data_IF_284048060985
#
_entry.id   IF_284048060985
#
_cell.length_a   1.000
_cell.length_b   1.000
_cell.length_c   1.000
_cell.angle_alpha   90.00
_cell.angle_beta   90.00
_cell.angle_gamma   90.00
#
_symmetry.space_group_name_H-M   'P 1'
#
loop_
_entity.id
_entity.type
_entity.pdbx_description
1 polymer ?
#
# COMPACT_ATOMS: atom_id res chain seq x y z
N UNK A 1 43.44 -24.78 13.90
CA UNK A 1 42.33 -24.14 12.90
C UNK A 1 42.69 -22.77 13.07
N UNK A 2 42.61 -22.28 12.01
CA UNK A 2 43.30 -20.50 11.89
C UNK A 2 41.38 -20.02 11.82
N UNK A 3 41.31 -18.41 12.93
CA UNK A 3 39.94 -17.93 12.70
C UNK A 3 39.13 -18.31 11.49
N UNK A 4 39.65 -18.02 10.81
CA UNK A 4 38.91 -17.64 9.00
C UNK A 4 38.12 -19.25 8.81
N UNK A 5 39.08 -20.23 9.50
CA UNK A 5 38.42 -21.94 8.49
C UNK A 5 37.26 -22.47 9.51
N UNK A 6 37.39 -21.38 10.51
CA UNK A 6 36.45 -21.35 11.44
C UNK A 6 34.90 -20.58 11.14
N UNK A 7 35.40 -19.81 10.55
CA UNK A 7 34.27 -18.78 9.92
C UNK A 7 33.07 -19.82 8.81
N UNK A 8 34.49 -19.68 7.20
CA UNK A 8 34.20 -20.63 6.62
C UNK A 8 33.34 -22.07 6.98
N UNK A 9 33.84 -22.42 7.49
CA UNK A 9 33.05 -24.11 7.92
C UNK A 9 31.90 -23.89 8.70
N UNK A 10 31.93 -22.67 9.54
CA UNK A 10 30.03 -22.19 10.22
C UNK A 10 29.71 -21.89 9.38
N UNK A 11 29.63 -21.03 8.21
CA UNK A 11 28.84 -20.81 7.19
C UNK A 11 28.27 -22.02 6.49
N UNK A 12 29.34 -22.94 6.14
CA UNK A 12 29.15 -24.25 5.28
C UNK A 12 27.96 -25.20 5.79
N UNK A 13 28.31 -25.18 7.31
CA UNK A 13 27.61 -26.14 7.88
C UNK A 13 26.04 -25.69 8.39
N UNK A 14 25.95 -24.45 8.26
CA UNK A 14 24.87 -23.88 8.64
C UNK A 14 24.11 -22.99 7.46
N UNK A 15 23.89 -23.51 6.02
CA UNK A 15 23.86 -23.02 4.55
C UNK A 15 22.14 -23.51 4.87
N UNK A 16 21.88 -24.70 5.17
CA UNK A 16 20.07 -24.82 5.42
C UNK A 16 19.35 -23.63 6.31
N UNK A 17 19.69 -23.15 7.28
CA UNK A 17 19.41 -22.13 8.37
C UNK A 17 19.55 -20.94 7.93
N UNK A 18 20.94 -20.45 7.26
CA UNK A 18 20.81 -19.63 6.11
C UNK A 18 19.74 -19.26 5.16
N UNK A 19 19.46 -20.47 4.48
CA UNK A 19 18.67 -20.45 3.11
C UNK A 19 17.67 -19.60 3.33
N UNK A 20 16.78 -19.30 4.52
CA UNK A 20 15.68 -18.87 4.62
C UNK A 20 15.83 -17.29 4.37
N UNK A 21 16.38 -16.95 5.28
CA UNK A 21 17.32 -15.47 5.74
C UNK A 21 17.82 -15.04 4.71
N UNK A 22 18.55 -15.57 3.38
CA UNK A 22 19.50 -15.31 2.34
C UNK A 22 18.15 -15.52 1.01
N UNK A 23 17.56 -16.40 1.42
CA UNK A 23 16.14 -16.39 -0.02
C UNK A 23 15.73 -14.86 0.31
N UNK A 24 14.89 -14.61 1.76
CA UNK A 24 14.82 -13.48 1.90
C UNK A 24 15.52 -11.75 1.27
N UNK A 25 16.62 -11.85 1.45
CA UNK A 25 17.66 -10.43 1.38
C UNK A 25 17.51 -10.96 -0.30
N UNK A 26 17.86 -11.79 -0.95
CA UNK A 26 17.88 -11.56 -2.03
C UNK A 26 16.66 -11.23 -3.13
N UNK A 27 15.38 -12.15 -2.57
CA UNK A 27 13.80 -11.64 -3.18
C UNK A 27 13.98 -10.29 -2.92
N UNK A 28 14.27 -9.41 -1.60
CA UNK A 28 14.60 -8.35 -1.26
C UNK A 28 14.71 -7.38 -2.29
N UNK A 29 16.05 -7.33 -2.78
CA UNK A 29 16.61 -7.09 -3.31
C UNK A 29 16.29 -7.03 -5.17
N UNK A 30 15.99 -8.44 -5.42
CA UNK A 30 15.65 -8.18 -6.90
C UNK A 30 14.50 -7.51 -6.84
N UNK A 31 13.57 -7.31 -6.38
CA UNK A 31 12.50 -6.77 -6.06
C UNK A 31 12.50 -5.51 -6.28
N UNK A 32 13.02 -4.19 -5.43
CA UNK A 32 13.92 -3.47 -4.66
C UNK A 32 14.80 -2.71 -6.90
N UNK A 33 15.77 -3.71 -7.23
CA UNK A 33 16.23 -3.20 -7.90
C UNK A 33 15.45 -3.43 -9.76
N UNK A 34 14.35 -4.42 -9.57
CA UNK A 34 13.38 -4.21 -10.71
C UNK A 34 12.59 -2.95 -11.02
N UNK A 35 11.93 -2.60 -9.61
CA UNK A 35 11.46 -1.15 -9.76
C UNK A 35 12.37 -0.08 -9.95
N UNK A 36 13.47 -0.11 -9.21
CA UNK A 36 14.85 1.17 -10.14
C UNK A 36 15.29 0.99 -10.83
N UNK A 37 15.46 -0.01 -11.68
CA UNK A 37 15.37 -0.45 -12.74
C UNK A 37 14.23 0.35 -13.83
N UNK A 38 13.44 0.16 -13.52
CA UNK A 38 11.78 0.91 -14.41
C UNK A 38 12.22 2.06 -14.29
N UNK A 39 12.02 2.59 -12.89
CA UNK A 39 12.35 4.31 -13.29
C UNK A 39 13.30 4.70 -14.34
N UNK A 40 14.19 4.28 -14.57
CA UNK A 40 15.57 4.55 -15.65
C UNK A 40 15.34 3.71 -16.63
N UNK A 41 14.13 3.06 -17.31
CA UNK A 41 13.76 2.36 -18.26
C UNK A 41 13.72 3.27 -19.34
N UNK A 42 13.54 4.52 -19.24
CA UNK A 42 12.97 5.88 -20.13
C UNK A 42 14.35 6.21 -20.62
N UNK A 43 15.40 5.68 -20.28
CA UNK A 43 16.76 6.73 -20.60
C UNK A 43 17.25 5.83 -21.85
N UNK A 44 17.14 4.56 -22.23
CA UNK A 44 17.21 3.54 -23.15
C UNK A 44 16.77 3.89 -24.79
N UNK A 45 14.96 4.23 -24.54
CA UNK A 45 14.65 4.69 -25.99
C UNK A 45 14.14 5.94 -25.96
N UNK A 46 14.67 6.74 -26.88
CA UNK A 46 14.57 8.20 -27.62
C UNK A 46 13.55 8.51 -28.08
N UNK A 47 12.26 7.12 -28.29
CA UNK A 47 11.64 7.80 -28.83
C UNK A 47 10.02 7.61 -28.21
N UNK A 48 9.25 6.98 -27.43
CA UNK A 48 8.71 7.05 -26.68
C UNK A 48 8.46 7.62 -25.37
N UNK A 49 8.40 8.47 -24.42
CA UNK A 49 8.12 8.55 -22.79
C UNK A 49 6.60 8.19 -22.58
N UNK A 50 6.82 7.35 -21.75
CA UNK A 50 5.52 6.86 -20.67
C UNK A 50 6.07 7.54 -19.48
N UNK A 51 5.69 8.83 -18.81
CA UNK A 51 5.98 9.60 -17.74
C UNK A 51 5.18 8.59 -17.11
N UNK A 52 4.00 8.33 -17.21
CA UNK A 52 3.23 7.70 -15.99
C UNK A 52 4.16 6.03 -15.22
N UNK A 53 4.98 5.55 -16.18
CA UNK A 53 5.68 4.56 -15.93
C UNK A 53 6.55 4.89 -15.20
N UNK A 54 7.09 6.03 -15.74
CA UNK A 54 8.82 6.49 -14.48
C UNK A 54 7.74 7.43 -13.07
N UNK A 55 7.11 7.84 -13.28
CA UNK A 55 6.62 8.54 -11.97
C UNK A 55 6.25 7.32 -10.95
N UNK A 56 5.25 6.71 -11.61
CA UNK A 56 4.95 5.31 -10.69
C UNK A 56 5.92 4.12 -10.62
N UNK A 57 7.26 4.41 -11.03
CA UNK A 57 7.56 3.41 -10.47
C UNK A 57 9.13 4.17 -9.66
N UNK A 58 9.13 5.44 -9.52
CA UNK A 58 9.74 6.23 -8.82
C UNK A 58 8.85 5.97 -7.29
N UNK A 59 7.53 6.43 -6.76
CA UNK A 59 6.97 6.36 -5.88
C UNK A 59 7.22 4.64 -5.38
N UNK A 60 6.71 4.23 -6.35
CA UNK A 60 6.90 2.45 -5.93
C UNK A 60 8.09 2.37 -5.08
N UNK A 61 9.36 2.88 -6.35
CA UNK A 61 10.70 2.05 -5.43
C UNK A 61 11.18 3.08 -3.90
N UNK A 62 10.59 4.29 -3.57
CA UNK A 62 10.28 4.78 -2.36
C UNK A 62 9.90 3.98 -1.31
N UNK A 63 8.39 3.80 -2.06
CA UNK A 63 7.29 2.38 -0.59
C UNK A 63 8.54 1.69 -1.00
N UNK A 64 8.60 0.73 -1.83
CA UNK A 64 9.27 -0.60 -1.35
C UNK A 64 11.03 -0.38 -0.71
N UNK A 65 11.74 0.86 -0.62
CA UNK A 65 12.79 1.31 0.20
C UNK A 65 12.45 0.99 1.53
N UNK A 66 11.75 1.85 2.43
CA UNK A 66 10.84 1.46 3.34
C UNK A 66 10.37 0.47 4.17
N UNK A 67 9.51 -0.32 3.10
CA UNK A 67 9.05 -1.73 3.50
C UNK A 67 10.16 -2.46 3.45
N UNK A 68 11.46 -2.81 2.85
CA UNK A 68 12.31 -3.78 2.30
C UNK A 68 12.94 -3.36 3.85
N UNK A 69 13.45 -2.27 3.89
CA UNK A 69 14.69 -1.91 5.23
C UNK A 69 13.69 -2.33 6.60
N UNK A 70 12.42 -2.13 6.98
CA UNK A 70 11.80 -2.70 7.97
C UNK A 70 11.45 -4.12 7.99
N UNK A 71 11.23 -4.84 6.97
CA UNK A 71 11.30 -6.46 6.44
C UNK A 71 12.88 -7.06 6.99
N UNK A 72 13.88 -6.53 6.56
CA UNK A 72 15.12 -6.90 6.49
C UNK A 72 15.87 -6.83 7.97
N UNK A 73 15.01 -5.69 8.61
CA UNK A 73 15.85 -5.19 10.66
C UNK A 73 14.66 -6.37 10.85
N UNK A 74 13.35 -6.43 10.51
CA UNK A 74 12.82 -8.07 11.35
C UNK A 74 12.96 -9.25 10.97
N UNK A 75 13.80 -9.40 9.79
CA UNK A 75 14.45 -10.79 9.04
C UNK A 75 15.54 -10.92 10.07
N UNK A 76 16.33 -10.13 10.42
CA UNK A 76 17.74 -9.69 10.98
C UNK A 76 17.24 -10.21 12.38
N UNK A 77 16.56 -9.70 13.48
CA UNK A 77 16.00 -9.98 14.89
C UNK A 77 15.83 -11.56 14.76
N UNK A 78 15.21 -12.33 13.77
CA UNK A 78 14.56 -13.44 13.81
C UNK A 78 16.01 -14.57 13.59
N UNK A 79 16.24 -13.95 12.47
CA UNK A 79 17.95 -14.69 12.67
C UNK A 79 18.68 -14.75 13.90
N UNK A 80 19.12 -13.94 14.30
CA UNK A 80 19.43 -13.58 15.90
C UNK A 80 19.23 -14.53 16.30
N UNK A 81 17.84 -14.31 17.03
CA UNK A 81 17.37 -15.19 17.79
C UNK A 81 16.92 -17.04 17.52
N UNK A 82 17.14 -16.85 16.52
CA UNK A 82 17.48 -18.49 16.00
C UNK A 82 18.98 -19.20 16.04
N UNK A 83 19.86 -18.09 16.29
CA UNK A 83 21.26 -18.61 16.55
C UNK A 83 21.73 -17.74 17.94
N UNK A 84 21.05 -18.12 18.43
CA UNK A 84 21.39 -17.56 20.12
C UNK A 84 21.60 -18.95 21.08
N UNK A 85 21.57 -20.26 20.81
CA UNK A 85 22.36 -21.28 21.08
C UNK A 85 23.17 -21.74 20.79
N UNK A 86 24.04 -20.63 19.91
CA UNK A 86 25.43 -20.80 19.29
C UNK A 86 26.78 -19.58 19.61
N UNK A 87 25.80 -18.25 19.84
CA UNK A 87 26.01 -17.42 20.76
C UNK A 87 26.44 -17.62 22.06
N UNK A 88 25.54 -18.36 22.97
CA UNK A 88 25.76 -18.95 24.11
C UNK A 88 26.43 -19.38 24.14
N UNK A 89 27.19 -20.40 22.91
CA UNK A 89 28.01 -21.52 23.24
C UNK A 89 29.86 -20.69 23.34
N UNK A 90 29.35 -19.67 22.24
CA UNK A 90 30.60 -19.25 21.68
C UNK A 90 31.26 -18.22 23.36
N UNK A 91 30.15 -17.82 24.20
CA UNK A 91 30.48 -16.87 25.35
C UNK A 91 31.04 -17.89 26.25
N UNK A 92 30.39 -18.82 26.41
CA UNK A 92 30.87 -20.63 27.66
C UNK A 92 32.03 -20.55 26.88
N UNK A 93 32.74 -20.37 26.02
CA UNK A 93 34.01 -20.49 25.36
C UNK A 93 34.81 -19.70 25.93
N UNK A 94 34.78 -18.41 26.21
CA UNK A 94 35.08 -17.61 26.78
C UNK A 94 35.85 -16.56 26.02
N UNK A 95 34.77 -16.28 24.25
CA UNK A 95 35.20 -15.13 23.75
C UNK A 95 34.45 -14.32 24.39
N UNK A 96 34.82 -12.54 23.98
CA UNK A 96 34.58 -11.84 23.92
C UNK A 96 32.92 -11.07 23.30
N UNK A 97 32.34 -10.79 23.88
CA UNK A 97 31.24 -10.48 22.90
C UNK A 97 31.38 -9.08 21.62
N UNK A 98 32.56 -8.45 21.52
CA UNK A 98 33.04 -7.99 21.14
C UNK A 98 33.53 -9.23 19.52
N UNK A 99 34.50 -10.04 19.52
CA UNK A 99 34.70 -10.97 19.27
C UNK A 99 33.43 -11.47 18.26
N UNK A 100 32.56 -11.73 18.96
CA UNK A 100 31.34 -12.43 18.75
C UNK A 100 30.24 -11.55 17.74
N UNK A 101 30.21 -10.12 18.18
CA UNK A 101 29.84 -9.43 16.98
C UNK A 101 30.82 -9.00 16.11
N UNK A 102 32.03 -9.04 15.57
CA UNK A 102 32.89 -9.31 15.50
C UNK A 102 32.56 -10.20 13.78
N UNK A 103 32.63 -11.71 14.11
CA UNK A 103 32.45 -12.70 13.46
C UNK A 103 31.08 -12.62 12.74
N UNK A 104 29.77 -12.26 13.41
CA UNK A 104 28.67 -11.91 12.66
C UNK A 104 28.49 -10.43 12.10
N UNK A 105 29.21 -9.73 11.96
CA UNK A 105 29.93 -8.67 10.75
C UNK A 105 30.00 -8.73 9.66
N UNK A 106 30.93 -10.17 9.92
CA UNK A 106 31.78 -10.55 8.90
C UNK A 106 30.98 -11.82 8.07
N UNK A 107 29.80 -12.24 9.14
CA UNK A 107 29.16 -13.27 8.36
C UNK A 107 28.41 -12.76 7.16
N UNK A 108 27.32 -11.64 8.13
CA UNK A 108 26.65 -10.72 7.71
C UNK A 108 26.72 -9.84 5.97
N UNK A 109 28.27 -9.34 6.26
CA UNK A 109 28.91 -8.83 4.93
C UNK A 109 29.21 -9.83 4.15
N UNK A 110 29.56 -11.12 4.16
CA UNK A 110 29.55 -12.27 3.08
C UNK A 110 28.06 -12.75 2.29
N UNK A 111 27.46 -12.50 3.38
CA UNK A 111 25.96 -12.73 2.78
C UNK A 111 25.07 -11.73 2.22
N UNK A 112 25.27 -10.20 2.41
CA UNK A 112 25.26 -9.01 1.51
C UNK A 112 26.07 -8.98 0.15
N UNK A 113 27.15 -9.59 0.54
CA UNK A 113 28.10 -9.21 -0.77
C UNK A 113 27.41 -10.67 -1.74
N UNK A 114 26.77 -11.74 -1.90
CA UNK A 114 26.27 -12.92 -2.38
C UNK A 114 25.31 -12.54 -3.10
N UNK A 115 24.44 -11.80 -2.35
CA UNK A 115 22.97 -11.12 -1.96
C UNK A 115 23.32 -9.84 -3.14
N UNK A 116 24.06 -9.10 -3.67
CA UNK A 116 24.28 -7.76 -4.36
C UNK A 116 24.28 -8.69 -5.84
N UNK A 117 24.99 -9.64 -5.73
CA UNK A 117 25.88 -10.61 -6.90
C UNK A 117 24.54 -10.99 -7.13
N UNK A 118 23.83 -12.00 -6.55
CA UNK A 118 22.38 -12.76 -7.40
C UNK A 118 21.36 -11.79 -7.38
N UNK A 119 20.96 -10.80 -6.79
CA UNK A 119 19.91 -10.11 -6.49
C UNK A 119 20.30 -8.73 -7.52
N UNK A 120 21.10 -8.15 -8.54
CA UNK A 120 21.23 -7.63 -9.11
C UNK A 120 21.26 -8.56 -10.49
N UNK A 121 21.87 -9.89 -10.39
CA UNK A 121 21.72 -10.65 -11.82
C UNK A 121 19.99 -10.99 -12.34
N UNK A 122 19.47 -11.43 -11.24
CA UNK A 122 18.36 -11.85 -10.90
C UNK A 122 16.83 -10.68 -10.89
N UNK A 123 17.66 -9.51 -10.59
CA UNK A 123 16.65 -8.54 -10.43
C UNK A 123 16.72 -8.00 -12.06
N UNK A 124 17.69 -8.01 -12.78
CA UNK A 124 17.73 -7.61 -13.97
C UNK A 124 16.71 -8.43 -15.07
N UNK A 125 16.19 -9.77 -14.87
CA UNK A 125 15.34 -10.13 -15.31
C UNK A 125 14.15 -9.93 -14.79
N UNK A 126 13.51 -9.87 -13.36
CA UNK A 126 12.48 -9.18 -12.72
C UNK A 126 12.08 -7.75 -13.06
N UNK A 127 13.23 -7.16 -13.46
CA UNK A 127 12.77 -5.61 -14.26
C UNK A 127 11.91 -5.86 -15.49
N UNK A 128 12.61 -6.78 -16.75
CA UNK A 128 11.50 -7.61 -17.80
C UNK A 128 10.65 -7.80 -17.17
N UNK A 129 10.17 -8.65 -16.53
CA UNK A 129 9.02 -9.31 -16.12
C UNK A 129 7.77 -8.16 -15.30
N UNK A 130 8.57 -7.30 -14.76
CA UNK A 130 7.67 -5.90 -14.22
C UNK A 130 7.17 -5.07 -15.40
N UNK A 131 7.90 -5.18 -16.03
CA UNK A 131 7.68 -4.01 -17.33
C UNK A 131 6.94 -5.03 -18.51
N UNK A 132 6.73 -6.28 -18.64
CA UNK A 132 6.17 -7.08 -19.41
C UNK A 132 4.67 -6.91 -18.77
N UNK A 133 4.39 -7.42 -17.47
CA UNK A 133 2.99 -6.77 -16.62
C UNK A 133 2.19 -5.46 -16.93
N UNK A 134 3.52 -4.64 -16.57
CA UNK A 134 2.79 -3.10 -17.09
C UNK A 134 2.45 -3.17 -18.84
N UNK A 135 3.36 -3.22 -19.45
CA UNK A 135 2.38 -3.34 -21.16
C UNK A 135 1.55 -3.62 -21.56
N UNK A 136 1.27 -5.28 -20.41
CA UNK A 136 -0.08 -5.99 -20.71
C UNK A 136 -0.78 -5.29 -20.13
N UNK A 137 -0.62 -4.66 -18.71
CA UNK A 137 -2.03 -3.50 -18.19
C UNK A 137 -2.53 -2.26 -18.77
N UNK A 138 -1.49 -1.91 -19.31
CA UNK A 138 -1.47 -0.75 -20.93
C UNK A 138 -2.07 -1.08 -22.00
N UNK A 139 -2.03 -1.67 -22.78
CA UNK A 139 -2.22 -2.69 -23.65
C UNK A 139 -1.48 -2.23 -24.67
N UNK A 140 -0.13 -2.10 -24.19
CA UNK A 140 0.95 -1.83 -25.32
C UNK A 140 0.88 -3.02 -25.90
N UNK A 141 1.27 -3.11 -27.07
CA UNK A 141 1.42 -4.20 -27.90
C UNK A 141 3.30 -4.29 -28.69
N UNK A 142 4.56 -4.41 -27.58
CA UNK A 142 5.53 -3.81 -27.70
C UNK A 142 6.57 -5.27 -27.28
N UNK A 143 7.27 -5.51 -27.76
CA UNK A 143 8.69 -5.96 -27.81
C UNK A 143 8.95 -5.47 -26.36
N UNK A 144 9.35 -6.08 -25.30
CA UNK A 144 9.92 -5.69 -23.79
C UNK A 144 11.61 -5.82 -24.03
N UNK A 145 12.09 -4.96 -23.90
CA UNK A 145 13.83 -4.86 -23.94
C UNK A 145 13.84 -5.28 -22.50
N UNK A 146 15.19 -5.80 -22.32
CA UNK A 146 15.75 -6.05 -21.13
C UNK A 146 16.87 -4.68 -20.51
N UNK A 147 16.06 -3.97 -19.42
CA UNK A 147 16.58 -2.70 -18.84
C UNK A 147 18.00 -3.05 -18.01
N UNK A 148 19.07 -2.37 -18.15
CA UNK A 148 20.06 -2.24 -17.81
C UNK A 148 20.52 -0.41 -17.10
N UNK A 149 20.64 -0.78 -16.35
CA UNK A 149 20.56 0.85 -15.62
C UNK A 149 22.18 1.00 -14.43
N UNK A 150 23.03 1.51 -14.72
CA UNK A 150 23.93 1.76 -13.72
C UNK A 150 23.44 2.23 -12.40
N UNK A 151 22.71 3.41 -12.58
CA UNK A 151 22.46 4.24 -11.45
C UNK A 151 21.32 3.62 -11.01
N UNK A 152 20.20 2.43 -11.39
CA UNK A 152 19.71 1.49 -10.39
C UNK A 152 20.24 0.57 -9.74
N UNK A 153 22.00 0.34 -10.46
CA UNK A 153 22.80 -0.77 -9.42
C UNK A 153 23.52 0.37 -8.44
N UNK A 154 23.78 1.29 -8.54
CA UNK A 154 24.37 2.15 -8.06
C UNK A 154 22.79 2.12 -5.94
N UNK A 155 21.96 3.02 -6.95
CA UNK A 155 20.86 2.75 -5.71
C UNK A 155 19.81 1.47 -5.12
N UNK A 156 20.20 0.54 -5.52
CA UNK A 156 20.87 -1.13 -4.81
C UNK A 156 21.50 -1.16 -4.13
N UNK A 157 22.98 -0.97 -4.07
CA UNK A 157 23.54 -0.70 -3.42
C UNK A 157 23.93 0.15 -2.39
N UNK A 158 23.12 1.47 -2.72
CA UNK A 158 22.79 2.38 -1.47
C UNK A 158 21.83 1.41 -0.40
N UNK A 159 21.09 1.03 -0.64
CA UNK A 159 20.19 -0.09 0.00
C UNK A 159 20.08 -0.86 0.69
N UNK A 160 21.33 -1.64 -0.14
CA UNK A 160 22.27 -2.89 0.38
C UNK A 160 23.19 -2.26 1.83
N UNK A 161 23.78 -1.17 1.22
CA UNK A 161 24.83 -0.19 2.56
C UNK A 161 24.08 0.00 3.68
N UNK A 162 22.79 0.72 3.51
CA UNK A 162 22.31 1.49 4.31
C UNK A 162 21.40 0.03 5.23
N UNK A 163 21.27 -1.02 4.46
CA UNK A 163 20.77 -2.44 5.55
C UNK A 163 21.82 -2.93 5.98
N UNK A 164 22.78 -2.93 5.39
CA UNK A 164 24.07 -3.76 6.08
C UNK A 164 24.10 -2.72 7.72
N UNK A 165 24.12 -1.21 7.00
CA UNK A 165 24.59 -0.79 8.27
C UNK A 165 23.42 -0.84 9.51
N UNK A 166 21.96 -0.71 9.45
CA UNK A 166 21.24 -0.98 10.47
C UNK A 166 21.10 -2.32 11.20
N UNK A 167 21.11 -3.41 10.45
CA UNK A 167 21.60 -4.81 10.37
C UNK A 167 22.62 -4.92 12.22
N UNK A 168 24.03 -4.25 11.34
CA UNK A 168 25.34 -4.31 11.94
C UNK A 168 25.01 -3.89 13.03
N UNK A 169 24.21 -2.47 13.53
CA UNK A 169 23.95 -1.54 14.74
C UNK A 169 22.82 -2.39 15.19
N UNK A 170 21.76 -3.28 14.75
CA UNK A 170 21.06 -3.52 15.43
C UNK A 170 21.92 -4.64 15.86
N UNK A 171 22.29 -6.05 15.56
CA UNK A 171 23.20 -7.13 15.84
C UNK A 171 23.59 -6.43 17.11
N UNK A 172 25.20 -5.25 16.69
CA UNK A 172 25.60 -4.84 18.67
C UNK A 172 24.45 -4.91 19.40
N UNK A 173 23.54 -4.11 19.45
CA UNK A 173 22.63 -3.85 20.51
C UNK A 173 21.71 -5.21 21.02
N UNK A 174 21.75 -5.93 19.99
CA UNK A 174 21.12 -7.41 20.50
C UNK A 174 21.56 -8.26 21.38
N UNK A 175 23.28 -8.28 21.04
CA UNK A 175 24.14 -9.18 21.55
C UNK A 175 24.78 -8.17 22.78
N UNK A 176 24.75 -7.09 23.26
CA UNK A 176 25.34 -6.65 24.53
C UNK A 176 24.21 -6.83 25.19
N UNK A 177 22.47 -6.58 24.82
CA UNK A 177 21.35 -6.80 25.75
C UNK A 177 21.38 -7.92 26.49
N UNK A 178 21.71 -8.96 25.68
CA UNK A 178 21.25 -10.63 26.15
C UNK A 178 22.90 -10.62 27.20
N UNK A 179 21.59 -11.27 28.54
CA UNK A 179 23.15 -11.62 29.30
C UNK A 179 23.00 -13.36 29.32
N UNK A 180 24.00 -14.17 29.36
CA UNK A 180 24.40 -15.31 29.54
C UNK A 180 23.41 -16.08 29.84
N UNK A 181 22.71 -15.41 31.21
CA UNK A 181 21.54 -16.28 31.70
C UNK A 181 20.05 -16.70 30.75
N UNK A 182 19.99 -15.26 30.15
CA UNK A 182 18.90 -15.79 29.52
C UNK A 182 18.67 -16.43 28.03
N UNK A 183 20.22 -16.72 27.70
CA UNK A 183 20.17 -17.63 26.52
C UNK A 183 19.87 -18.53 26.47
N UNK A 184 20.82 -18.85 27.58
CA UNK A 184 20.72 -20.85 28.36
C UNK A 184 19.27 -21.09 29.22
N UNK A 185 18.51 -20.58 29.60
CA UNK A 185 17.32 -20.90 30.12
C UNK A 185 15.80 -20.85 29.35
N UNK A 186 16.12 -20.44 28.59
CA UNK A 186 15.35 -20.59 27.27
C UNK A 186 14.76 -22.13 26.52
N UNK A 187 15.20 -22.90 27.06
CA UNK A 187 15.09 -24.12 27.21
C UNK A 187 14.83 -25.16 28.05
N UNK A 188 14.78 -24.53 29.62
CA UNK A 188 14.53 -25.06 30.89
C UNK A 188 13.62 -23.87 32.11
N UNK A 189 12.45 -24.38 31.91
CA UNK A 189 12.04 -23.72 32.90
C UNK A 189 11.46 -22.21 33.21
N UNK A 190 10.87 -21.49 32.84
CA UNK A 190 9.06 -21.01 33.70
C UNK A 190 7.76 -21.37 33.16
N UNK A 191 7.71 -23.06 33.65
CA UNK A 191 6.66 -23.77 33.91
C UNK A 191 6.31 -22.44 35.45
N UNK A 192 5.46 -21.73 35.20
CA UNK A 192 5.22 -21.08 36.53
C UNK A 192 3.70 -20.33 36.16
N UNK A 193 2.53 -21.21 36.19
CA UNK A 193 1.47 -20.01 36.46
C UNK A 193 0.61 -18.74 35.56
N UNK A 194 0.73 -19.43 33.91
CA UNK A 194 -0.06 -17.93 33.39
C UNK A 194 -1.40 -18.59 33.59
N UNK A 195 -2.26 -19.32 34.32
CA UNK A 195 -3.84 -19.88 33.87
C UNK A 195 -4.40 -18.75 34.59
N UNK A 196 -4.23 -17.84 35.64
CA UNK A 196 -4.84 -17.13 36.14
C UNK A 196 -4.76 -16.10 34.96
N UNK A 197 -5.94 -15.23 35.47
CA UNK A 197 -7.09 -13.88 34.19
C UNK A 197 -5.73 -12.83 35.49
N UNK A 198 -4.87 -12.02 34.99
CA UNK A 198 -4.22 -10.93 35.85
C UNK A 198 -5.68 -9.90 35.43
N UNK A 199 -5.81 -9.14 35.94
CA UNK A 199 -6.76 -8.03 35.87
C UNK A 199 -5.77 -6.63 34.94
N UNK A 200 -4.47 -7.04 34.64
CA UNK A 200 -3.66 -6.06 33.22
C UNK A 200 -4.37 -6.64 32.35
N UNK A 201 -4.01 -7.84 32.23
CA UNK A 201 -4.54 -8.75 30.79
C UNK A 201 -5.88 -8.46 30.35
N UNK A 202 -6.17 -8.60 31.39
CA UNK A 202 -8.19 -8.08 31.01
C UNK A 202 -8.15 -6.55 30.61
N UNK A 203 -7.19 -5.66 31.18
CA UNK A 203 -7.59 -4.14 30.64
C UNK A 203 -7.10 -3.82 29.32
N UNK A 204 -5.91 -4.60 28.93
CA UNK A 204 -4.98 -4.54 28.28
C UNK A 204 -5.88 -5.06 27.10
N UNK A 205 -6.74 -6.37 26.83
CA UNK A 205 -6.93 -7.48 26.07
C UNK A 205 -8.26 -6.27 25.50
N UNK A 206 -9.45 -5.71 26.41
CA UNK A 206 -10.46 -5.16 26.29
C UNK A 206 -10.00 -3.64 25.66
N UNK A 207 -8.81 -3.34 26.20
CA UNK A 207 -8.38 -1.67 25.12
C UNK A 207 -8.27 -2.11 24.28
N UNK A 208 -7.69 -3.29 23.74
CA UNK A 208 -7.31 -3.68 22.57
C UNK A 208 -8.15 -3.73 21.34
N UNK A 209 -8.96 -4.21 21.82
CA UNK A 209 -10.42 -4.60 21.05
C UNK A 209 -11.48 -3.28 20.56
N UNK A 210 -11.47 -2.53 22.04
CA UNK A 210 -11.64 -0.84 22.21
C UNK A 210 -11.50 -0.08 20.79
N UNK A 211 -9.97 -0.37 20.86
CA UNK A 211 -9.01 0.55 20.24
C UNK A 211 -9.18 0.40 18.39
N UNK A 212 -9.26 -1.42 18.55
CA UNK A 212 -10.04 -2.09 17.22
C UNK A 212 -10.77 -1.67 16.58
N UNK A 213 -12.16 -1.19 17.36
CA UNK A 213 -13.57 -1.04 16.58
C UNK A 213 -13.39 0.21 16.39
N UNK A 214 -13.52 1.20 17.49
CA UNK A 214 -12.83 2.61 16.96
C UNK A 214 -12.60 3.03 15.96
N UNK A 215 -10.90 2.48 15.63
CA UNK A 215 -10.41 2.51 14.58
C UNK A 215 -11.53 2.51 13.55
N UNK A 216 -11.60 1.45 13.21
CA UNK A 216 -12.61 0.70 12.25
C UNK A 216 -13.92 1.59 12.03
N UNK A 217 -14.95 2.23 13.62
CA UNK A 217 -16.30 3.03 13.18
C UNK A 217 -15.73 4.51 12.94
N UNK A 218 -14.77 4.77 13.31
CA UNK A 218 -14.21 6.41 13.44
C UNK A 218 -13.63 6.03 11.41
N UNK A 219 -13.02 5.37 10.88
CA UNK A 219 -12.84 5.44 9.15
C UNK A 219 -14.06 4.84 7.92
N UNK A 220 -15.25 4.62 8.99
CA UNK A 220 -16.27 3.77 8.36
C UNK A 220 -17.01 5.66 8.58
N UNK A 221 -17.28 6.72 9.00
CA UNK A 221 -17.77 7.85 9.09
C UNK A 221 -17.22 9.02 8.72
N UNK A 222 -15.87 8.52 8.30
CA UNK A 222 -14.96 9.88 8.17
C UNK A 222 -15.25 10.77 6.69
N UNK A 223 -15.83 10.81 6.14
CA UNK A 223 -16.54 11.58 5.16
C UNK A 223 -17.74 12.28 5.99
N UNK A 224 -18.40 12.28 7.17
CA UNK A 224 -19.49 12.54 7.78
C UNK A 224 -18.75 13.59 8.67
N UNK A 225 -17.60 13.36 9.48
CA UNK A 225 -17.34 13.98 10.87
C UNK A 225 -16.36 14.91 10.50
N UNK A 226 -15.23 14.41 9.64
CA UNK A 226 -13.87 15.11 10.37
C UNK A 226 -12.78 15.02 9.01
N UNK A 227 -12.35 16.28 8.32
CA UNK A 227 -11.18 16.60 6.95
C UNK A 227 -10.05 17.08 8.07
N UNK A 228 -9.87 16.51 9.11
CA UNK A 228 -8.38 16.83 9.84
C UNK A 228 -7.81 15.24 9.69
N UNK A 229 -6.52 16.37 9.66
CA UNK A 229 -5.24 15.41 9.49
C UNK A 229 -4.78 14.69 11.17
N UNK A 230 -5.23 15.27 11.84
CA UNK A 230 -5.20 14.82 13.38
C UNK A 230 -6.28 13.76 13.39
N UNK A 231 -7.58 13.43 13.18
CA UNK A 231 -8.38 12.03 13.06
C UNK A 231 -7.47 11.13 11.96
N UNK A 232 -6.92 10.91 10.72
CA UNK A 232 -6.52 9.75 10.35
C UNK A 232 -5.30 9.46 11.36
N UNK A 233 -4.45 10.43 11.81
CA UNK A 233 -3.30 9.89 12.50
C UNK A 233 -4.05 8.94 13.34
N UNK A 234 -4.73 9.60 14.48
CA UNK A 234 -5.13 8.93 15.30
C UNK A 234 -5.63 7.04 15.45
N UNK A 235 -6.46 7.00 13.65
CA UNK A 235 -7.41 5.69 13.77
C UNK A 235 -6.20 5.30 13.43
N UNK A 236 -5.03 5.43 12.34
CA UNK A 236 -3.71 4.79 12.11
C UNK A 236 -2.77 4.15 13.46
N UNK A 237 -3.11 5.11 14.37
CA UNK A 237 -2.22 4.66 15.61
C UNK A 237 -2.77 3.61 16.79
N UNK A 238 -4.92 3.81 16.12
CA UNK A 238 -5.56 3.37 17.49
C UNK A 238 -5.54 1.76 16.98
N UNK A 239 -5.64 1.66 15.52
CA UNK A 239 -5.37 0.24 14.77
C UNK A 239 -4.15 -0.48 14.58
N UNK A 240 -2.73 0.03 14.76
CA UNK A 240 -1.40 -0.09 15.37
C UNK A 240 -1.48 -0.82 16.37
N UNK A 241 -1.60 0.02 17.09
CA UNK A 241 -1.36 -0.28 18.61
C UNK A 241 -2.86 -1.49 19.37
N UNK A 242 -3.93 -1.32 18.97
CA UNK A 242 -4.94 -1.72 19.34
C UNK A 242 -4.45 -3.28 18.74
N UNK A 243 -3.94 -3.68 17.45
CA UNK A 243 -3.28 -5.22 16.87
C UNK A 243 -2.31 -5.49 17.18
N UNK A 244 -1.49 -4.31 18.36
CA UNK A 244 -0.50 -5.28 19.32
C UNK A 244 -1.02 -5.54 20.48
N UNK A 245 -2.08 -5.23 21.08
CA UNK A 245 -2.85 -5.36 22.55
C UNK A 245 -3.44 -6.59 22.03
N UNK A 246 -4.06 -6.80 20.78
CA UNK A 246 -5.08 -7.95 20.65
C UNK A 246 -3.98 -8.95 20.39
N UNK A 247 -3.18 -9.17 20.10
CA UNK A 247 -2.32 -10.28 20.11
C UNK A 247 -1.42 -10.79 21.10
N UNK A 248 -1.07 -9.55 21.83
CA UNK A 248 -0.19 -9.79 23.36
C UNK A 248 -1.50 -10.32 24.42
N UNK A 249 -2.86 -9.99 24.79
CA UNK A 249 -3.55 -9.86 25.27
C UNK A 249 -4.83 -10.01 25.36
N UNK A 250 -5.28 -9.78 24.16
CA UNK A 250 -6.84 -10.33 23.53
C UNK A 250 -6.87 -11.77 23.69
N UNK A 251 -5.81 -12.15 22.55
CA UNK A 251 -6.31 -13.70 21.95
C UNK A 251 -6.26 -14.79 23.41
N UNK A 252 -5.10 -14.32 24.70
CA UNK A 252 -5.22 -14.88 25.78
C UNK A 252 -6.31 -14.84 26.42
N UNK A 253 -6.86 -13.59 26.57
CA UNK A 253 -8.23 -13.39 26.98
C UNK A 253 -9.66 -14.22 26.63
N UNK A 254 -9.94 -14.35 25.25
CA UNK A 254 -10.49 -14.98 24.22
C UNK A 254 -10.37 -16.74 25.30
N UNK A 255 -9.48 -16.92 24.88
CA UNK A 255 -9.11 -18.63 25.37
C UNK A 255 -9.00 -18.68 26.25
N UNK A 256 -8.98 -17.66 27.86
CA UNK A 256 -9.27 -17.99 28.87
C UNK A 256 -10.52 -18.07 29.52
N UNK A 257 -11.25 -16.96 28.40
CA UNK A 257 -12.68 -17.22 28.68
C UNK A 257 -13.72 -18.31 28.18
N UNK A 258 -13.22 -18.54 26.97
CA UNK A 258 -13.45 -20.00 26.45
C UNK A 258 -13.53 -21.46 27.57
N UNK A 259 -12.24 -21.29 27.73
CA UNK A 259 -11.98 -22.56 29.16
C UNK A 259 -13.26 -22.03 29.79
N UNK A 260 -13.34 -20.89 30.77
CA UNK A 260 -14.03 -20.57 31.71
C UNK A 260 -15.64 -21.28 31.46
N UNK A 261 -16.19 -20.72 30.32
CA UNK A 261 -17.72 -21.50 29.75
C UNK A 261 -18.19 -22.88 29.61
N UNK A 262 -17.06 -23.51 29.40
CA UNK A 262 -16.65 -25.27 29.27
C UNK A 262 -16.95 -25.65 30.49
N UNK A 263 -17.39 -25.00 32.15
CA UNK A 263 -17.29 -25.38 33.12
C UNK A 263 -16.99 -26.81 33.87
N UNK A 264 -15.54 -26.61 33.11
CA UNK A 264 -14.36 -27.71 33.90
C UNK A 264 -14.43 -28.99 32.69
N UNK A 265 -15.63 -29.23 31.90
CA UNK A 265 -15.52 -29.99 30.55
C UNK A 265 -14.74 -30.57 29.90
N UNK A 266 -12.89 -29.85 30.02
CA UNK A 266 -11.96 -29.86 28.95
C UNK A 266 -11.08 -30.95 29.34
N UNK A 267 -11.15 -31.27 27.98
CA UNK A 267 -10.19 -33.04 27.48
C UNK A 267 -8.79 -32.61 27.90
N UNK A 268 -8.20 -33.64 28.35
CA UNK A 268 -6.39 -33.25 28.69
C UNK A 268 -6.18 -32.60 27.32
N UNK A 269 -6.52 -33.06 26.15
CA UNK A 269 -6.44 -32.69 24.68
C UNK A 269 -5.98 -31.41 24.61
N UNK A 270 -7.31 -30.83 25.12
CA UNK A 270 -7.64 -28.89 24.54
C UNK A 270 -7.19 -28.44 25.43
N UNK A 271 -6.58 -28.64 26.86
CA UNK A 271 -5.53 -27.72 27.60
C UNK A 271 -4.41 -28.47 27.35
N UNK A 272 -3.75 -28.92 26.80
CA UNK A 272 -2.36 -28.95 26.00
C UNK A 272 -2.38 -28.38 25.24
N UNK A 273 -3.13 -28.37 23.74
CA UNK A 273 -3.52 -27.35 22.86
C UNK A 273 -3.96 -25.83 23.21
N UNK A 274 -4.66 -25.80 24.10
CA UNK A 274 -4.89 -24.47 24.21
C UNK A 274 -4.05 -23.31 25.12
N UNK A 275 -3.30 -24.27 26.01
CA UNK A 275 -2.21 -23.16 26.87
C UNK A 275 -0.98 -23.49 25.71
N UNK A 276 -0.84 -24.56 24.89
CA UNK A 276 0.57 -24.50 24.01
C UNK A 276 0.45 -23.17 22.71
N UNK A 277 -0.77 -22.87 22.56
CA UNK A 277 -1.40 -22.30 21.04
C UNK A 277 -1.06 -20.54 22.23
N UNK A 278 -1.68 -20.10 23.31
CA UNK A 278 -1.68 -19.49 23.94
C UNK A 278 -0.40 -18.74 24.46
N UNK A 279 0.49 -19.61 24.32
CA UNK A 279 2.38 -19.67 24.95
C UNK A 279 2.94 -18.91 24.08
N UNK A 280 2.30 -19.69 22.67
CA UNK A 280 2.94 -19.98 21.26
C UNK A 280 3.01 -18.07 20.89
N UNK A 281 1.43 -17.53 20.74
CA UNK A 281 0.96 -16.11 20.56
C UNK A 281 1.73 -15.30 21.44
N UNK A 282 1.05 -15.53 22.17
CA UNK A 282 1.86 -14.22 23.59
C UNK A 282 3.59 -14.08 23.40
N UNK A 283 4.23 -15.14 23.09
CA UNK A 283 5.48 -15.24 23.26
C UNK A 283 6.07 -14.58 21.53
N UNK A 284 5.26 -14.79 20.52
CA UNK A 284 5.51 -14.11 19.37
C UNK A 284 4.21 -13.04 18.93
N UNK A 285 3.89 -12.37 19.77
CA UNK A 285 2.72 -11.25 19.63
C UNK A 285 3.08 -9.91 19.10
N UNK A 286 4.57 -9.75 18.78
CA UNK A 286 4.97 -8.78 18.25
C UNK A 286 5.32 -9.35 16.40
N UNK A 287 6.07 -10.32 16.29
CA UNK A 287 5.89 -10.84 15.16
C UNK A 287 4.13 -11.15 14.07
N UNK A 288 3.41 -11.59 15.14
CA UNK A 288 2.34 -11.53 14.40
C UNK A 288 1.41 -10.28 14.13
N UNK A 289 1.65 -9.63 15.20
CA UNK A 289 1.52 -8.07 14.90
C UNK A 289 1.75 -7.41 13.46
N UNK A 290 2.91 -7.35 13.15
CA UNK A 290 3.93 -7.16 11.55
C UNK A 290 3.33 -7.64 10.55
N UNK A 291 3.30 -9.08 10.44
CA UNK A 291 2.56 -9.65 9.49
C UNK A 291 1.14 -9.39 9.57
N UNK A 292 0.42 -8.74 10.32
CA UNK A 292 -1.34 -8.60 10.05
C UNK A 292 -1.12 -7.07 9.82
N UNK A 293 -0.49 -6.34 9.98
CA UNK A 293 0.05 -5.08 9.83
C UNK A 293 0.39 -5.33 8.04
N UNK A 294 1.07 -5.51 7.55
CA UNK A 294 1.61 -5.78 6.28
C UNK A 294 0.85 -6.71 5.41
N UNK A 295 0.35 -7.61 5.46
CA UNK A 295 -1.26 -7.70 4.96
C UNK A 295 -2.36 -6.71 5.21
N UNK A 296 -2.41 -6.03 6.39
CA UNK A 296 -3.89 -4.76 6.07
C UNK A 296 -3.14 -3.81 5.18
N UNK A 297 -1.84 -3.66 5.04
CA UNK A 297 -1.32 -3.14 3.78
C UNK A 297 -1.42 -3.01 2.69
N UNK A 298 -0.78 -4.46 2.20
CA UNK A 298 -1.07 -4.75 0.96
C UNK A 298 -2.50 -5.30 0.26
N UNK A 299 -3.51 -5.43 1.02
CA UNK A 299 -4.76 -5.20 0.89
C UNK A 299 -4.91 -4.19 0.34
N UNK A 300 -4.34 -2.81 1.02
CA UNK A 300 -5.90 -1.25 1.14
C UNK A 300 -4.76 -0.86 -0.21
N UNK A 301 -3.23 -0.89 -0.38
CA UNK A 301 -3.03 -0.79 -1.59
C UNK A 301 -3.62 -1.51 -2.59
N UNK A 302 -3.84 -2.96 -3.10
CA UNK A 302 -4.89 -3.50 -3.93
C UNK A 302 -6.21 -2.88 -4.64
N UNK A 303 -6.69 -2.78 -2.85
CA UNK A 303 -8.34 -2.35 -3.32
C UNK A 303 -8.20 -0.51 -3.97
N UNK A 304 -7.20 0.29 -3.08
CA UNK A 304 -7.10 1.50 -3.58
C UNK A 304 -6.75 1.28 -5.21
N UNK A 305 -5.63 0.75 -5.66
CA UNK A 305 -5.20 0.82 -7.11
C UNK A 305 -7.13 0.10 -7.87
N UNK A 306 -7.39 -1.10 -7.80
CA UNK A 306 -8.49 -1.02 -8.48
C UNK A 306 -9.54 -0.52 -8.56
N UNK A 307 -10.25 0.18 -7.04
CA UNK A 307 -11.10 1.25 -7.07
C UNK A 307 -10.75 2.69 -7.91
N UNK A 308 -9.45 2.91 -7.50
CA UNK A 308 -9.08 3.91 -8.48
C UNK A 308 -8.75 3.60 -10.00
N UNK A 309 -8.62 2.44 -10.80
CA UNK A 309 -8.41 1.73 -12.06
C UNK A 309 -10.29 2.03 -12.49
N UNK A 310 -11.02 1.50 -11.64
CA UNK A 310 -12.53 2.01 -12.26
C UNK A 310 -12.96 2.82 -12.27
N UNK A 311 -12.52 4.17 -10.74
CA UNK A 311 -13.28 5.28 -11.20
C UNK A 311 -12.66 6.28 -11.87
N UNK A 312 -10.92 5.98 -12.38
CA UNK A 312 -10.72 6.81 -13.66
C UNK A 312 -11.34 6.13 -14.72
N UNK A 313 -11.62 4.81 -14.96
CA UNK A 313 -12.13 4.46 -16.44
C UNK A 313 -13.83 5.19 -16.57
N UNK A 314 -14.32 5.13 -15.67
CA UNK A 314 -16.23 5.50 -15.23
C UNK A 314 -15.42 7.46 -15.34
N UNK A 315 -14.98 7.85 -15.15
CA UNK A 315 -14.40 9.73 -15.16
C UNK A 315 -14.26 9.72 -16.60
N UNK A 316 -13.14 8.55 -17.61
CA UNK A 316 -12.64 9.02 -18.43
C UNK A 316 -14.10 8.90 -19.51
N UNK A 317 -15.14 8.05 -19.13
CA UNK A 317 -15.94 7.74 -20.08
C UNK A 317 -17.37 9.05 -19.88
N UNK A 318 -16.92 9.47 -18.87
CA UNK A 318 -18.03 10.70 -18.42
C UNK A 318 -17.19 12.39 -18.78
N UNK A 319 -16.17 12.46 -18.65
CA UNK A 319 -15.57 13.39 -19.03
C UNK A 319 -15.20 13.80 -20.59
N UNK A 320 -14.77 12.82 -21.21
CA UNK A 320 -14.13 12.63 -22.79
C UNK A 320 -15.45 11.24 -23.24
N UNK A 321 -16.41 11.10 -23.64
CA UNK A 321 -17.18 10.37 -24.16
C UNK A 321 -16.70 10.40 -25.80
N UNK A 322 -16.03 11.06 -25.89
CA UNK A 322 -15.68 11.01 -27.61
C UNK A 322 -14.29 11.36 -27.79
N UNK A 323 -13.39 10.48 -28.69
CA UNK A 323 -12.15 10.76 -28.58
C UNK A 323 -11.62 12.34 -28.85
N UNK A 324 -12.30 12.70 -29.72
CA UNK A 324 -11.41 14.09 -29.57
C UNK A 324 -12.95 15.22 -29.34
N UNK A 325 -12.86 16.23 -28.09
CA UNK A 325 -13.95 17.36 -28.40
C UNK A 325 -12.74 19.29 -28.35
N UNK A 326 -13.32 19.39 -29.04
CA UNK A 326 -12.86 20.72 -29.82
C UNK A 326 -14.16 21.88 -28.96
N UNK A 327 -13.76 22.92 -29.12
CA UNK A 327 -14.60 24.01 -28.61
C UNK A 327 -14.16 25.21 -29.73
N UNK A 328 -13.48 25.36 -30.51
CA UNK A 328 -13.34 26.32 -31.46
C UNK A 328 -13.67 25.18 -33.20
N UNK A 329 -14.43 25.97 -33.64
CA UNK A 329 -14.77 25.51 -34.91
C UNK A 329 -13.62 25.78 -35.91
N UNK A 330 -12.96 26.06 -35.92
CA UNK A 330 -11.85 26.66 -37.20
C UNK A 330 -10.63 25.61 -36.92
N UNK A 331 -10.79 25.22 -35.57
CA UNK A 331 -9.29 24.34 -35.35
C UNK A 331 -10.12 22.71 -35.82
N UNK A 332 -11.10 22.79 -35.29
CA UNK A 332 -11.76 21.18 -35.72
C UNK A 332 -12.21 21.13 -36.94
N UNK A 333 -12.23 22.22 -37.50
CA UNK A 333 -12.20 22.08 -39.47
C UNK A 333 -11.03 21.79 -39.84
N UNK A 334 -10.02 22.16 -39.09
CA UNK A 334 -8.41 22.12 -39.95
C UNK A 334 -7.94 20.84 -39.44
N UNK A 335 -8.07 20.29 -38.52
CA UNK A 335 -8.16 19.02 -38.04
C UNK A 335 -8.93 17.63 -38.74
N UNK A 336 -10.07 17.72 -39.19
CA UNK A 336 -11.00 17.48 -39.86
C UNK A 336 -10.52 17.18 -41.27
N UNK A 337 -9.84 18.53 -42.24
CA UNK A 337 -8.97 18.50 -43.22
C UNK A 337 -7.71 17.54 -43.26
N UNK A 338 -7.21 17.59 -42.32
CA UNK A 338 -5.84 16.76 -41.78
C UNK A 338 -6.08 15.32 -42.10
N UNK A 339 -7.29 14.67 -41.24
CA UNK A 339 -7.72 13.56 -40.90
C UNK A 339 -8.13 13.25 -42.50
N UNK A 340 -8.98 13.86 -43.19
CA UNK A 340 -9.66 13.82 -44.38
C UNK A 340 -8.14 13.08 -45.67
N UNK A 341 -7.10 14.41 -45.62
CA UNK A 341 -5.89 14.21 -45.71
C UNK A 341 -4.76 12.58 -45.77
N UNK A 342 -5.24 11.97 -44.61
CA UNK A 342 -4.44 10.78 -44.12
C UNK A 342 -5.41 9.62 -44.02
N UNK A 343 -6.75 9.81 -44.79
CA UNK A 343 -7.54 8.65 -45.28
C UNK A 343 -8.32 8.69 -43.73
N UNK A 344 -8.13 9.20 -42.50
CA UNK A 344 -8.69 8.42 -41.13
C UNK A 344 -10.31 9.02 -41.21
N UNK A 345 -10.74 7.75 -41.63
CA UNK A 345 -12.59 7.76 -40.79
C UNK A 345 -12.88 8.44 -39.46
N UNK A 346 -13.37 9.78 -39.55
CA UNK A 346 -13.87 10.23 -38.56
C UNK A 346 -15.76 10.54 -38.54
N UNK A 347 -15.76 10.62 -37.14
CA UNK A 347 -17.74 11.32 -37.44
C UNK A 347 -17.93 12.78 -37.17
N UNK A 348 -18.32 13.93 -37.79
CA UNK A 348 -18.30 14.84 -37.04
C UNK A 348 -19.47 15.49 -36.48
N UNK A 349 -19.60 15.25 -35.30
CA UNK A 349 -20.84 15.40 -34.18
C UNK A 349 -20.52 16.78 -33.44
N UNK A 350 -21.36 18.03 -33.86
CA UNK A 350 -21.65 19.47 -33.83
C UNK A 350 -22.49 19.63 -33.40
N UNK A 351 -22.20 20.58 -31.79
CA UNK A 351 -23.16 20.69 -30.89
C UNK A 351 -23.31 22.06 -30.38
N UNK A 352 -24.14 22.88 -30.94
CA UNK A 352 -24.16 24.74 -30.31
C UNK A 352 -24.32 24.58 -28.78
N UNK A 353 -23.26 25.50 -28.40
CA UNK A 353 -23.30 25.08 -26.49
C UNK A 353 -23.43 27.00 -26.07
N UNK A 354 -24.09 27.22 -25.15
CA UNK A 354 -24.09 28.38 -24.46
C UNK A 354 -23.53 28.50 -23.02
N UNK A 355 -22.64 29.07 -22.56
CA UNK A 355 -22.27 29.25 -21.32
C UNK A 355 -22.99 30.28 -20.60
N UNK A 356 -23.41 30.28 -19.49
CA UNK A 356 -24.44 31.02 -19.39
C UNK A 356 -24.60 31.03 -17.26
N UNK A 357 -25.10 32.22 -16.79
CA UNK A 357 -25.15 31.91 -15.38
C UNK A 357 -26.67 32.12 -14.95
N UNK A 358 -26.34 31.52 -13.93
CA UNK A 358 -27.79 31.53 -13.16
C UNK A 358 -27.91 32.74 -12.14
N UNK A 359 -28.97 33.58 -12.61
CA UNK A 359 -29.32 34.94 -12.02
C UNK A 359 -29.81 35.01 -10.73
N UNK A 360 -31.31 34.11 -10.52
CA UNK A 360 -32.06 34.10 -10.18
C UNK A 360 -32.59 32.35 -9.78
N UNK A 361 -32.48 32.02 -9.26
CA UNK A 361 -32.85 30.25 -8.63
C UNK A 361 -33.89 29.69 -7.64
N UNK A 362 -34.61 28.91 -7.55
CA UNK A 362 -35.31 28.14 -7.00
C UNK A 362 -35.20 26.98 -7.07
N UNK A 363 -34.51 26.46 -8.33
CA UNK A 363 -34.17 25.08 -8.70
C UNK A 363 -33.15 24.38 -7.53
N UNK A 364 -32.01 25.07 -6.68
CA UNK A 364 -31.26 24.27 -6.22
C UNK A 364 -31.66 25.09 -4.75
N UNK A 365 -31.20 24.07 -3.92
CA UNK A 365 -31.41 24.09 -1.67
C UNK A 365 -29.73 24.82 -1.87
N UNK A 366 -29.78 26.08 -0.91
CA UNK A 366 -29.12 27.05 -0.43
C UNK A 366 -28.07 26.35 -0.08
N UNK A 367 -28.27 25.01 0.54
CA UNK A 367 -27.24 24.01 1.11
C UNK A 367 -26.29 23.20 0.41
N UNK A 368 -26.56 23.17 -0.97
CA UNK A 368 -25.98 22.43 -2.02
C UNK A 368 -25.65 23.73 -2.65
N UNK A 369 -23.88 23.70 -2.91
CA UNK A 369 -23.07 24.48 -4.02
C UNK A 369 -23.80 24.72 -5.14
N UNK A 370 -24.74 26.04 -5.09
CA UNK A 370 -25.65 26.70 -6.39
C UNK A 370 -24.49 26.95 -7.42
N UNK A 371 -24.24 25.78 -8.82
CA UNK A 371 -23.92 26.66 -9.75
C UNK A 371 -23.95 27.25 -10.58
N UNK A 372 -22.96 28.25 -10.47
CA UNK A 372 -23.20 29.60 -10.81
C UNK A 372 -22.76 29.91 -12.30
N UNK A 373 -22.39 28.92 -13.37
CA UNK A 373 -22.65 28.44 -14.30
C UNK A 373 -22.99 27.65 -14.59
N UNK A 374 -24.26 27.56 -15.75
CA UNK A 374 -24.75 26.77 -16.38
C UNK A 374 -24.38 26.66 -17.97
N UNK A 375 -24.06 25.24 -18.68
CA UNK A 375 -24.27 24.72 -20.38
C UNK A 375 -25.56 24.64 -20.09
N UNK A 376 -25.62 25.32 -21.51
CA UNK A 376 -27.24 24.79 -22.45
C UNK A 376 -27.19 24.67 -23.56
N UNK A 377 -28.10 24.12 -24.82
CA UNK A 377 -27.65 23.65 -25.70
C UNK A 377 -29.54 23.31 -26.28
N UNK A 378 -29.22 22.97 -27.50
CA UNK A 378 -31.05 23.22 -28.20
C UNK A 378 -31.39 21.58 -27.82
N UNK A 379 -32.36 21.39 -27.61
CA UNK A 379 -33.24 19.93 -27.84
C UNK A 379 -33.13 19.76 -29.76
N UNK A 380 -32.50 19.98 -30.00
CA UNK A 380 -32.36 19.57 -31.55
C UNK A 380 -31.11 18.28 -31.44
N UNK A 381 -29.99 18.68 -30.32
CA UNK A 381 -28.93 18.18 -30.51
C UNK A 381 -29.50 17.04 -29.41
N UNK A 382 -30.47 16.60 -28.78
CA UNK A 382 -30.80 15.71 -27.50
C UNK A 382 -31.78 14.78 -28.18
N UNK A 383 -31.41 13.09 -28.34
CA UNK A 383 -32.53 12.02 -28.57
C UNK A 383 -33.58 12.25 -27.72
N UNK A 384 -34.97 12.47 -28.45
CA UNK A 384 -36.07 11.95 -27.24
C UNK A 384 -36.59 12.92 -26.61
N UNK A 385 -35.92 14.43 -27.42
CA UNK A 385 -36.52 15.74 -26.64
C UNK A 385 -37.35 16.75 -27.25
N UNK A 386 -38.30 16.96 -26.98
CA UNK A 386 -39.49 18.04 -27.52
C UNK A 386 -39.84 19.01 -26.97
N UNK A 387 -39.28 19.73 -27.15
CA UNK A 387 -39.40 21.00 -25.47
C UNK A 387 -40.14 22.27 -26.53
N UNK A 388 -41.24 23.03 -25.64
CA UNK A 388 -41.81 23.99 -26.47
C UNK A 388 -41.03 25.40 -25.85
N UNK A 389 -40.87 26.49 -26.67
CA UNK A 389 -40.85 28.03 -26.29
C UNK A 389 -40.66 27.82 -24.78
N UNK A 390 -39.85 28.27 -24.19
CA UNK A 390 -39.77 28.55 -22.45
C UNK A 390 -39.66 27.28 -21.68
N UNK A 391 -39.52 26.12 -22.41
CA UNK A 391 -39.08 24.97 -21.49
C UNK A 391 -37.81 24.42 -21.33
N UNK A 392 -37.29 23.93 -20.37
CA UNK A 392 -35.98 23.33 -20.40
C UNK A 392 -35.98 21.80 -19.60
N UNK A 393 -35.28 21.33 -19.44
CA UNK A 393 -34.77 20.06 -19.47
C UNK A 393 -33.61 20.25 -18.75
N UNK A 394 -33.18 19.66 -17.53
CA UNK A 394 -31.93 20.02 -16.11
C UNK A 394 -31.22 18.29 -16.33
N UNK A 395 -29.91 18.30 -16.49
CA UNK A 395 -29.15 17.26 -16.98
C UNK A 395 -28.20 17.68 -15.77
N UNK A 396 -28.25 16.64 -14.69
CA UNK A 396 -26.88 16.62 -14.06
C UNK A 396 -26.53 15.45 -14.23
N UNK A 397 -25.51 15.90 -14.38
CA UNK A 397 -24.26 14.55 -14.68
C UNK A 397 -24.48 13.87 -13.51
N UNK A 398 -24.80 12.38 -13.56
CA UNK A 398 -24.82 11.16 -12.43
C UNK A 398 -23.07 10.76 -12.08
N UNK A 399 -22.77 10.93 -11.03
CA UNK A 399 -21.35 10.89 -10.32
C UNK A 399 -21.64 11.73 -8.73
N UNK A 400 -20.35 12.02 -7.99
CA UNK A 400 -20.30 13.06 -7.16
C UNK A 400 -21.17 14.20 -6.79
N UNK A 401 -21.52 14.79 -7.72
CA UNK A 401 -22.38 15.99 -7.77
C UNK A 401 -23.66 15.51 -7.35
N UNK A 402 -24.09 14.61 -8.26
CA UNK A 402 -25.99 14.64 -7.61
C UNK A 402 -26.52 14.43 -6.60
N UNK A 403 -25.52 13.87 -5.21
CA UNK A 403 -25.53 13.81 -4.02
C UNK A 403 -25.52 15.18 -3.46
N UNK A 404 -24.56 15.56 -4.24
CA UNK A 404 -24.24 17.06 -3.49
C UNK A 404 -25.18 17.73 -4.09
N UNK A 405 -25.74 18.28 -4.99
CA UNK A 405 -26.48 19.26 -5.70
C UNK A 405 -28.39 18.25 -5.71
N UNK A 406 -29.16 18.80 -4.65
CA UNK A 406 -30.09 18.87 -5.00
C UNK A 406 -31.10 19.45 -5.08
N UNK A 407 -31.69 19.03 -6.63
CA UNK A 407 -32.81 20.54 -7.11
C UNK A 407 -33.75 19.32 -7.25
N UNK A 408 -35.02 20.74 -7.45
CA UNK A 408 -36.06 20.20 -7.27
C UNK A 408 -36.61 19.65 -9.28
N UNK A 409 -37.68 18.77 -9.02
CA UNK A 409 -37.98 17.96 -10.73
C UNK A 409 -38.49 19.17 -11.18
N UNK A 410 -39.19 20.10 -10.46
CA UNK A 410 -40.11 21.14 -11.39
C UNK A 410 -39.67 22.36 -10.56
N UNK A 411 -39.42 23.33 -11.81
CA UNK A 411 -39.29 24.84 -11.30
C UNK A 411 -39.22 25.87 -12.27
N UNK A 412 -39.17 27.18 -11.71
CA UNK A 412 -38.80 28.23 -12.48
C UNK A 412 -37.22 28.77 -11.85
N UNK A 413 -36.29 28.96 -13.71
CA UNK A 413 -35.34 29.62 -13.01
C UNK A 413 -34.89 31.15 -14.35
N UNK A 414 -34.40 31.84 -13.60
CA UNK A 414 -33.98 32.85 -14.72
C UNK A 414 -32.35 33.12 -15.27
N UNK A 415 -32.00 32.61 -16.48
CA UNK A 415 -30.60 32.34 -16.93
C UNK A 415 -30.33 33.73 -17.72
N UNK A 416 -29.34 34.36 -17.42
CA UNK A 416 -28.58 35.04 -18.14
C UNK A 416 -27.67 36.29 -17.29
N UNK A 417 -27.89 37.46 -17.26
CA UNK A 417 -27.48 38.62 -16.88
C UNK A 417 -28.46 39.69 -16.81
N UNK A 418 -28.05 40.64 -15.68
CA UNK A 418 -29.29 41.52 -14.89
C UNK A 418 -29.92 42.12 -16.09
N UNK A 419 -29.06 42.38 -17.13
CA UNK A 419 -29.71 43.39 -18.34
C UNK A 419 -30.04 42.03 -19.38
N UNK A 420 -30.30 40.95 -19.59
CA UNK A 420 -30.33 40.44 -20.86
C UNK A 420 -30.31 39.22 -20.03
N UNK A 421 -32.15 38.19 -19.56
CA UNK A 421 -32.24 37.42 -19.54
C UNK A 421 -33.48 36.51 -19.93
N UNK A 422 -33.29 35.04 -19.92
CA UNK A 422 -34.59 34.32 -20.07
C UNK A 422 -35.16 33.59 -19.07
N UNK A 423 -36.56 33.69 -18.88
CA UNK A 423 -37.43 32.83 -17.86
C UNK A 423 -37.67 31.59 -18.66
N UNK A 424 -37.09 30.21 -17.69
CA UNK A 424 -37.11 28.76 -18.29
C UNK A 424 -38.27 28.25 -16.99
N UNK A 425 -39.12 27.53 -17.58
CA UNK A 425 -39.77 26.63 -16.75
C UNK A 425 -38.96 25.00 -17.07
N UNK A 426 -38.48 24.21 -15.63
CA UNK A 426 -38.38 22.67 -15.94
C UNK A 426 -39.30 22.16 -16.35
N UNK A 427 -39.63 21.25 -16.98
CA UNK A 427 -40.71 20.64 -17.39
C UNK A 427 -40.97 19.40 -16.65
#
# INVERSE_FOLDING_TARGET
MTFNEIIFKNFHQNLSHYAIYLFSLITSVVLYFSFVALKYAHKLNMTESYPIIKEGSQVGSYFLFFIIIAFLLYANVLFIKRRSYELALYQTLGLSKFNIIYILMLEQLLIFIITAILGIIIGIFGSKLLLMIVFTLLGIKEKVPIIFSLRAVFETLMLIGVAYFLTSAQNFILVFKQSISQMSKNNQVKETNHNKITFEEVVLGILGIVLITTGYYLSLNIVQYYDSIGTLMFILLSTVIGAYLFFKSSVSLVFKMVKKFRKGVISVNDVMFSSSIMYRIKKNAFSLTVMAIISAITVSVLCFAAISRASLSSEIKYTAPHDVTIKDQQKANQLASELNNQKIPHFYNYKEVIHTKLYKDNLFDVKAKEPYNVTITSDKYIPNTDLKRGQADLFVAEGSIKDLVKHKKHGKAIIGTKKHHVNIKLR
#
